data_IF_662375434040
#
_entry.id   IF_662375434040
#
_cell.length_a   1.000
_cell.length_b   1.000
_cell.length_c   1.000
_cell.angle_alpha   90.00
_cell.angle_beta   90.00
_cell.angle_gamma   90.00
#
_symmetry.space_group_name_H-M   'P 1'
#
loop_
_entity.id
_entity.type
_entity.pdbx_description
1 polymer ?
#
# COMPACT_ATOMS: atom_id res chain seq x y z
N UNK A 1 27.71 2.76 12.02
CA UNK A 1 26.08 3.22 11.60
C UNK A 1 25.65 4.33 12.36
N UNK A 2 25.56 5.64 12.16
CA UNK A 2 24.85 7.10 12.89
C UNK A 2 23.06 6.49 12.85
N UNK A 3 22.94 7.52 14.33
CA UNK A 3 21.44 7.28 14.74
C UNK A 3 21.28 7.74 13.36
N UNK A 4 21.18 8.71 12.52
CA UNK A 4 20.22 9.13 11.46
C UNK A 4 20.05 8.01 9.99
N UNK A 5 21.31 7.26 10.15
CA UNK A 5 21.26 6.29 9.47
C UNK A 5 20.65 4.86 9.51
N UNK A 6 20.69 4.61 10.79
CA UNK A 6 19.34 4.08 11.66
C UNK A 6 17.82 4.39 11.36
N UNK A 7 17.69 5.26 11.12
CA UNK A 7 16.14 6.03 10.72
C UNK A 7 16.00 5.84 9.62
N UNK A 8 17.03 6.62 8.73
CA UNK A 8 16.88 6.03 7.14
C UNK A 8 16.91 4.71 6.84
N UNK A 9 17.40 3.76 7.23
CA UNK A 9 17.28 2.29 6.98
C UNK A 9 16.02 1.59 7.69
N UNK A 10 15.47 2.09 8.45
CA UNK A 10 14.04 1.71 8.90
C UNK A 10 13.01 1.97 7.80
N UNK A 11 13.22 3.75 7.76
CA UNK A 11 12.02 3.97 6.39
C UNK A 11 12.38 3.61 5.32
N UNK A 12 13.60 2.60 4.59
CA UNK A 12 13.35 1.93 4.00
C UNK A 12 12.85 0.64 3.90
N UNK A 13 13.13 0.26 4.92
CA UNK A 13 12.61 -1.44 5.09
C UNK A 13 11.43 -1.71 5.64
N UNK A 14 10.74 -0.65 6.03
CA UNK A 14 9.16 -0.15 6.09
C UNK A 14 8.77 -0.56 4.89
N UNK A 15 9.21 -0.51 3.54
CA UNK A 15 8.13 -0.10 2.31
C UNK A 15 8.94 -0.81 1.86
N UNK A 16 10.50 -1.69 1.38
CA UNK A 16 10.78 -2.58 1.18
C UNK A 16 10.36 -4.36 1.74
N UNK A 17 10.01 -4.15 3.01
CA UNK A 17 10.37 -5.77 3.81
C UNK A 17 8.61 -6.27 2.88
N UNK A 18 9.21 -7.73 2.29
CA UNK A 18 8.86 -8.72 1.35
C UNK A 18 7.50 -9.16 2.21
N UNK A 19 7.26 -9.17 3.33
CA UNK A 19 6.43 -9.47 4.61
C UNK A 19 5.18 -9.03 4.79
N UNK A 20 6.00 -7.94 5.10
CA UNK A 20 4.69 -7.00 5.78
C UNK A 20 4.89 -5.92 5.37
N UNK A 21 5.89 -5.17 4.29
CA UNK A 21 6.12 -3.71 4.02
C UNK A 21 5.49 -3.27 3.33
N UNK A 22 4.96 -1.61 3.15
CA UNK A 22 3.98 -1.02 2.27
C UNK A 22 3.85 -1.30 1.26
N UNK A 23 4.72 -1.50 0.29
CA UNK A 23 4.49 -2.02 -1.01
C UNK A 23 4.11 -3.70 -1.17
N UNK A 24 4.42 -4.07 -0.10
CA UNK A 24 3.53 -5.34 -0.14
C UNK A 24 2.33 -5.26 0.16
N UNK A 25 1.65 -4.69 0.99
CA UNK A 25 0.82 -4.13 1.56
C UNK A 25 -0.05 -3.77 0.43
N UNK A 26 0.18 -2.65 -0.53
CA UNK A 26 -0.44 -1.73 -1.52
C UNK A 26 -0.49 -2.62 -3.03
N UNK A 27 0.56 -3.86 -2.85
CA UNK A 27 0.56 -4.33 -4.22
C UNK A 27 -0.45 -5.42 -3.89
N UNK A 28 -0.53 -6.30 -2.52
CA UNK A 28 -1.56 -7.43 -2.50
C UNK A 28 -2.95 -6.45 -2.68
N UNK A 29 -3.28 -5.47 -2.27
CA UNK A 29 -4.88 -4.58 -2.44
C UNK A 29 -5.52 -4.55 -3.72
N UNK A 30 -4.29 -3.86 -4.21
CA UNK A 30 -4.05 -4.08 -5.63
C UNK A 30 -4.46 -5.19 -6.64
N UNK A 31 -3.97 -6.20 -6.12
CA UNK A 31 -4.15 -7.53 -6.70
C UNK A 31 -5.76 -8.11 -6.76
N UNK A 32 -5.73 -7.52 -5.28
CA UNK A 32 -7.20 -8.34 -4.52
C UNK A 32 -8.15 -7.41 -5.08
N UNK A 33 -8.45 -6.59 -5.22
CA UNK A 33 -9.20 -5.07 -6.35
C UNK A 33 -9.18 -5.91 -7.75
N UNK A 34 -7.82 -5.81 -8.40
CA UNK A 34 -8.12 -6.35 -10.02
C UNK A 34 -8.77 -7.73 -10.04
N UNK A 35 -8.56 -8.29 -9.33
CA UNK A 35 -9.29 -9.98 -9.30
C UNK A 35 -10.58 -9.62 -9.13
N UNK A 36 -11.03 -9.34 -7.79
CA UNK A 36 -12.73 -9.09 -7.33
C UNK A 36 -13.69 -8.28 -8.57
N UNK A 37 -12.79 -7.19 -8.95
CA UNK A 37 -13.79 -6.64 -10.49
C UNK A 37 -13.79 -7.18 -10.89
N UNK A 38 -12.40 -8.00 -11.51
CA UNK A 38 -12.55 -9.44 -12.81
C UNK A 38 -14.08 -10.13 -12.21
N UNK A 39 -14.20 -11.20 -11.41
CA UNK A 39 -14.64 -11.97 -10.17
C UNK A 39 -16.16 -11.27 -10.66
N UNK A 40 -16.38 -10.06 -10.06
CA UNK A 40 -17.44 -9.14 -10.40
C UNK A 40 -18.38 -9.07 -12.08
N UNK A 41 -17.09 -8.76 -12.88
CA UNK A 41 -17.64 -8.87 -14.60
C UNK A 41 -17.81 -10.37 -14.52
N UNK A 42 -17.12 -11.59 -14.46
CA UNK A 42 -17.17 -12.76 -14.62
C UNK A 42 -19.10 -13.34 -14.59
N UNK A 43 -19.09 -12.54 -12.98
CA UNK A 43 -20.75 -13.13 -12.69
C UNK A 43 -21.49 -12.41 -13.57
N UNK A 44 -21.22 -11.30 -13.80
CA UNK A 44 -22.18 -10.02 -14.66
C UNK A 44 -22.33 -10.38 -15.88
N UNK A 45 -21.22 -11.54 -16.77
CA UNK A 45 -21.60 -11.99 -18.02
C UNK A 45 -22.08 -13.07 -18.40
N UNK A 46 -21.77 -14.42 -16.80
CA UNK A 46 -22.30 -15.23 -16.69
C UNK A 46 -24.06 -15.07 -16.37
N UNK A 47 -24.56 -14.44 -15.92
CA UNK A 47 -25.54 -14.09 -15.71
C UNK A 47 -26.42 -13.24 -16.83
N UNK A 48 -25.95 -12.83 -17.70
CA UNK A 48 -26.46 -11.78 -19.09
C UNK A 48 -27.19 -13.02 -19.71
N UNK A 49 -25.86 -14.41 -20.36
CA UNK A 49 -25.75 -15.34 -21.02
C UNK A 49 -26.93 -16.73 -20.44
N UNK A 50 -27.42 -15.68 -19.21
CA UNK A 50 -28.07 -17.04 -18.00
C UNK A 50 -28.94 -18.47 -18.89
N UNK A 51 -30.18 -17.46 -19.35
CA UNK A 51 -30.99 -17.75 -20.11
C UNK A 51 -32.18 -18.31 -18.82
N UNK A 52 -32.58 -19.49 -19.05
CA UNK A 52 -33.05 -20.39 -17.73
C UNK A 52 -32.21 -21.11 -16.85
N UNK A 53 -31.14 -20.98 -16.95
CA UNK A 53 -30.14 -21.74 -16.20
C UNK A 53 -30.34 -21.15 -14.32
N UNK A 54 -29.90 -21.66 -13.08
CA UNK A 54 -29.55 -21.19 -12.21
C UNK A 54 -28.81 -19.91 -12.37
N UNK A 55 -28.80 -19.34 -11.31
CA UNK A 55 -27.78 -18.18 -10.92
C UNK A 55 -26.30 -18.98 -10.51
N UNK A 56 -25.56 -18.04 -10.60
CA UNK A 56 -23.81 -18.54 -10.00
C UNK A 56 -24.12 -18.76 -8.72
N UNK A 57 -23.14 -19.32 -8.12
CA UNK A 57 -23.33 -20.28 -6.68
C UNK A 57 -22.91 -18.99 -5.54
N UNK A 58 -24.30 -18.66 -5.13
CA UNK A 58 -23.82 -17.98 -4.30
C UNK A 58 -22.98 -18.04 -3.20
N UNK A 59 -22.82 -18.75 -2.59
CA UNK A 59 -21.97 -19.51 -1.29
C UNK A 59 -20.59 -18.75 -1.57
N UNK A 60 -19.89 -19.42 -2.98
CA UNK A 60 -18.84 -18.99 -3.45
C UNK A 60 -18.22 -17.44 -3.30
N UNK A 61 -19.70 -17.12 -3.94
CA UNK A 61 -19.31 -15.41 -4.60
C UNK A 61 -19.31 -14.83 -3.15
N UNK A 62 -20.19 -15.17 -1.76
CA UNK A 62 -20.13 -14.24 -0.86
C UNK A 62 -18.81 -14.31 -0.04
N UNK A 63 -18.31 -15.50 0.13
CA UNK A 63 -17.15 -15.95 0.19
C UNK A 63 -15.54 -14.98 -0.12
N UNK A 64 -15.49 -15.22 -1.18
CA UNK A 64 -15.03 -14.09 -2.08
C UNK A 64 -15.66 -12.90 -1.92
N UNK A 65 -16.23 -12.21 -1.94
CA UNK A 65 -16.85 -10.57 -1.48
C UNK A 65 -16.22 -10.59 0.08
N UNK A 66 -16.90 -11.47 0.65
CA UNK A 66 -16.07 -10.96 2.26
C UNK A 66 -14.92 -11.10 2.81
N UNK A 67 -14.43 -11.74 1.83
CA UNK A 67 -12.91 -11.77 1.87
C UNK A 67 -11.97 -10.78 1.24
N UNK A 68 -12.55 -10.39 0.05
CA UNK A 68 -12.19 -9.08 -0.80
C UNK A 68 -12.61 -7.91 0.21
N UNK A 69 -13.57 -7.39 0.74
CA UNK A 69 -14.08 -6.49 1.56
C UNK A 69 -13.02 -6.33 2.94
N UNK A 70 -13.19 -7.91 3.85
CA UNK A 70 -12.28 -7.67 5.17
C UNK A 70 -10.73 -7.26 4.63
N UNK A 71 -10.23 -7.81 3.82
CA UNK A 71 -8.74 -7.51 3.37
C UNK A 71 -8.51 -6.34 2.82
N UNK A 72 -9.46 -5.79 2.48
CA UNK A 72 -9.43 -4.21 1.89
C UNK A 72 -8.87 -3.20 2.76
N UNK A 73 -10.28 -3.56 4.28
CA UNK A 73 -10.64 -2.83 5.17
C UNK A 73 -9.41 -2.91 6.05
N UNK A 74 -9.05 -4.35 6.47
CA UNK A 74 -8.06 -4.33 7.37
C UNK A 74 -7.13 -4.08 6.75
N UNK A 75 -6.66 -4.07 5.07
CA UNK A 75 -5.13 -3.84 4.93
C UNK A 75 -4.53 -1.80 4.80
N UNK A 76 -6.23 -1.56 4.80
CA UNK A 76 -6.44 -0.15 4.66
C UNK A 76 -5.94 0.58 6.23
N UNK A 77 -6.34 -0.30 7.06
CA UNK A 77 -5.87 0.17 8.71
C UNK A 77 -4.77 0.19 8.60
N UNK A 78 -3.55 -1.27 8.76
CA UNK A 78 -2.69 -1.60 8.83
C UNK A 78 -1.58 -0.72 8.47
N UNK A 79 -2.06 0.27 7.31
CA UNK A 79 -1.16 1.38 5.97
C UNK A 79 -1.44 2.74 6.98
N UNK A 80 -2.65 2.74 7.56
CA UNK A 80 -3.17 4.11 8.66
C UNK A 80 -2.12 3.70 9.87
N UNK A 81 -2.08 2.99 10.67
CA UNK A 81 -1.23 2.56 12.02
C UNK A 81 -0.47 3.83 12.06
N UNK A 82 -0.99 4.21 13.90
CA UNK A 82 0.10 5.28 14.13
C UNK A 82 1.09 5.07 14.90
N UNK A 83 0.90 3.22 15.17
CA UNK A 83 1.98 3.38 16.35
C UNK A 83 3.57 3.48 16.39
N UNK A 84 4.77 3.50 16.75
CA UNK A 84 6.03 3.42 16.29
C UNK A 84 6.72 2.82 15.02
N UNK A 85 7.55 3.50 14.51
CA UNK A 85 7.83 2.37 13.32
C UNK A 85 9.14 1.25 13.72
N UNK A 86 9.39 1.66 15.26
CA UNK A 86 10.37 1.00 16.33
C UNK A 86 10.54 0.20 16.90
N UNK A 87 10.67 -0.71 17.64
CA UNK A 87 10.05 -1.14 18.57
C UNK A 87 9.49 -3.25 18.73
N UNK A 88 9.16 -3.34 19.65
CA UNK A 88 7.91 -4.37 19.89
C UNK A 88 6.98 -4.47 19.05
N UNK A 89 6.20 -3.34 19.41
CA UNK A 89 4.90 -2.81 18.79
C UNK A 89 5.22 -1.82 17.05
N UNK A 90 6.56 -2.25 17.17
CA UNK A 90 6.82 -1.46 15.92
C UNK A 90 5.40 -1.84 14.58
N UNK A 91 5.50 -0.81 13.64
CA UNK A 91 4.51 -1.09 12.37
C UNK A 91 4.76 -0.49 10.88
N UNK A 92 4.65 -1.20 10.26
CA UNK A 92 4.81 -0.75 9.06
C UNK A 92 4.04 -0.22 8.44
N UNK A 93 3.52 1.08 8.41
CA UNK A 93 2.80 1.84 7.80
C UNK A 93 3.11 3.55 7.22
N UNK A 94 2.51 3.92 6.52
CA UNK A 94 2.27 5.39 6.05
C UNK A 94 2.60 6.33 6.79
N UNK A 95 1.66 6.39 7.53
CA UNK A 95 1.80 6.83 8.86
C UNK A 95 2.75 6.95 10.11
N UNK A 96 3.18 5.67 10.08
CA UNK A 96 4.25 5.57 10.88
C UNK A 96 5.98 5.70 10.38
N UNK A 97 5.89 5.85 9.04
CA UNK A 97 6.91 6.58 8.76
C UNK A 97 6.69 7.86 8.59
N UNK A 98 6.20 7.92 8.25
CA UNK A 98 5.79 10.20 8.11
C UNK A 98 5.78 10.80 9.43
N UNK A 99 5.76 10.24 10.82
CA UNK A 99 5.66 10.80 11.79
C UNK A 99 7.23 10.44 11.95
N UNK A 100 7.87 9.17 12.15
CA UNK A 100 9.26 9.25 12.95
C UNK A 100 9.96 10.09 11.76
N UNK A 101 9.87 10.51 10.55
CA UNK A 101 10.03 11.59 9.41
C UNK A 101 10.18 12.91 10.00
N UNK A 102 8.67 13.15 10.29
CA UNK A 102 8.66 14.38 11.32
C UNK A 102 9.46 14.62 12.57
N UNK A 103 9.56 13.52 13.15
CA UNK A 103 10.44 13.72 14.68
C UNK A 103 11.78 13.92 14.74
N UNK A 104 12.21 13.89 13.38
CA UNK A 104 13.55 13.79 12.59
C UNK A 104 13.81 15.27 11.78
N UNK A 105 12.93 16.08 11.89
CA UNK A 105 13.00 16.64 11.10
C UNK A 105 14.07 18.40 11.68
N UNK A 106 14.72 18.10 12.75
CA UNK A 106 15.51 19.43 13.43
C UNK A 106 16.78 19.05 12.74
N UNK A 107 17.12 17.31 12.32
CA UNK A 107 18.49 17.01 12.00
C UNK A 107 18.50 16.77 9.98
N UNK A 108 17.29 16.49 10.43
CA UNK A 108 16.66 15.89 8.17
C UNK A 108 17.42 17.24 7.58
N UNK A 109 18.48 18.11 7.02
CA UNK A 109 18.43 18.78 6.35
C UNK A 109 18.41 18.82 5.01
N UNK A 110 18.60 19.53 3.99
CA UNK A 110 18.77 19.39 2.51
C UNK A 110 20.33 18.40 2.31
N UNK A 111 21.31 18.61 2.89
CA UNK A 111 22.36 17.93 2.72
C UNK A 111 21.94 16.40 3.11
N UNK A 112 21.69 16.35 4.18
CA UNK A 112 21.46 15.11 4.68
C UNK A 112 20.49 14.02 3.84
N UNK A 113 19.07 14.76 3.32
CA UNK A 113 18.22 14.20 2.24
C UNK A 113 18.84 14.06 1.14
N UNK A 114 19.63 14.89 0.41
CA UNK A 114 20.05 14.22 -0.73
C UNK A 114 21.23 13.59 -0.55
N UNK A 115 22.11 13.17 0.33
CA UNK A 115 23.30 12.24 0.21
C UNK A 115 23.14 10.58 0.79
N UNK A 116 21.82 11.01 2.00
CA UNK A 116 21.68 9.88 3.07
C UNK A 116 20.52 9.20 2.59
N UNK A 117 19.14 9.99 2.16
CA UNK A 117 17.97 9.76 1.75
C UNK A 117 17.88 9.08 0.52
N UNK A 118 18.13 10.24 -0.43
CA UNK A 118 18.02 9.83 -2.00
C UNK A 118 19.61 9.23 -2.44
N UNK A 119 20.13 9.06 -1.62
CA UNK A 119 21.73 8.18 -2.47
C UNK A 119 22.29 9.19 -3.70
N UNK A 120 22.21 10.45 -3.31
CA UNK A 120 22.41 11.11 -4.46
C UNK A 120 23.49 12.15 -4.17
N UNK A 121 24.55 12.57 -5.10
CA UNK A 121 24.91 13.65 -4.85
C UNK A 121 24.86 15.59 -4.69
N UNK A 122 25.51 15.67 -3.90
CA UNK A 122 24.69 17.23 -3.18
C UNK A 122 25.28 18.16 -3.78
N UNK A 123 26.88 18.38 -4.59
CA UNK A 123 27.35 19.55 -5.38
C UNK A 123 26.82 19.30 -7.16
N UNK A 124 25.79 20.34 -7.18
CA UNK A 124 25.09 20.50 -8.72
C UNK A 124 26.27 20.60 -9.51
N UNK A 125 26.67 21.62 -9.10
CA UNK A 125 28.01 22.80 -9.88
C UNK A 125 28.82 21.80 -10.22
N UNK A 126 29.78 20.82 -9.43
CA UNK A 126 30.64 19.78 -9.73
C UNK A 126 30.42 19.07 -10.88
N UNK A 127 29.07 18.56 -10.63
CA UNK A 127 28.40 17.93 -11.99
C UNK A 127 28.05 18.39 -13.05
N UNK A 128 28.00 19.55 -13.17
CA UNK A 128 27.36 20.28 -14.34
C UNK A 128 28.58 20.47 -15.00
N UNK A 129 29.63 20.66 -14.15
CA UNK A 129 31.06 21.17 -14.87
C UNK A 129 31.56 19.59 -15.03
N UNK A 130 31.38 18.31 -14.45
CA UNK A 130 31.78 17.32 -14.88
C UNK A 130 30.92 17.03 -16.22
N UNK A 131 29.70 16.90 -16.65
CA UNK A 131 28.83 16.69 -17.57
C UNK A 131 29.33 17.57 -18.96
N UNK A 132 29.82 18.93 -18.30
CA UNK A 132 29.87 20.01 -19.75
C UNK A 132 31.84 19.80 -20.34
N UNK A 133 32.40 18.93 -19.16
CA UNK A 133 34.02 18.82 -19.80
C UNK A 133 33.67 17.53 -20.50
N UNK A 134 32.69 16.52 -20.16
CA UNK A 134 32.58 15.25 -20.40
C UNK A 134 32.01 15.52 -22.54
N UNK A 135 31.18 16.72 -22.49
CA UNK A 135 30.52 16.94 -23.77
C UNK A 135 31.56 17.60 -24.63
N UNK A 136 32.48 18.19 -24.05
CA UNK A 136 33.59 19.10 -24.96
C UNK A 136 34.55 17.96 -24.98
N UNK A 137 35.03 17.41 -24.54
CA UNK A 137 35.59 15.93 -24.95
C UNK A 137 34.99 15.10 -26.03
N UNK A 138 33.89 15.15 -25.72
CA UNK A 138 33.50 14.27 -27.15
C UNK A 138 33.27 14.71 -28.57
N UNK A 139 33.96 16.03 -28.87
CA UNK A 139 33.86 16.18 -30.30
C UNK A 139 33.07 16.16 -31.05
N UNK A 140 32.08 16.57 -30.47
CA UNK A 140 30.38 16.26 -31.16
C UNK A 140 29.90 15.12 -31.85
N UNK A 141 30.39 14.28 -30.86
CA UNK A 141 29.75 13.06 -30.96
C UNK A 141 28.30 12.78 -29.88
N UNK A 142 27.35 11.89 -30.35
CA UNK A 142 26.19 11.74 -29.04
C UNK A 142 26.79 11.12 -28.02
N UNK A 143 26.71 11.25 -26.78
CA UNK A 143 26.86 11.18 -25.00
C UNK A 143 25.79 11.04 -24.51
N UNK A 144 25.45 10.12 -23.79
CA UNK A 144 24.00 10.09 -22.71
C UNK A 144 24.54 10.90 -21.75
N UNK A 145 23.60 11.36 -21.14
CA UNK A 145 23.53 12.40 -20.17
C UNK A 145 24.23 11.80 -18.71
N UNK A 146 24.67 11.76 -18.07
CA UNK A 146 25.00 11.60 -16.48
C UNK A 146 23.91 11.21 -16.13
N UNK A 147 23.56 9.84 -15.86
CA UNK A 147 22.52 9.54 -14.38
C UNK A 147 22.61 10.30 -13.16
N UNK A 148 23.64 10.08 -12.47
CA UNK A 148 24.26 10.69 -11.18
C UNK A 148 23.52 12.05 -11.21
N UNK A 149 23.77 13.01 -12.58
CA UNK A 149 23.61 14.19 -12.57
C UNK A 149 21.81 14.98 -12.61
N UNK A 150 21.06 13.47 -13.53
CA UNK A 150 20.12 13.52 -13.81
C UNK A 150 19.02 13.33 -11.98
N UNK A 151 20.20 12.45 -11.48
CA UNK A 151 19.46 11.82 -10.05
C UNK A 151 19.70 13.24 -8.97
N UNK A 152 20.72 13.34 -9.23
CA UNK A 152 21.31 14.73 -7.68
C UNK A 152 20.21 15.55 -8.09
N UNK A 153 19.88 16.33 -9.33
CA UNK A 153 19.17 17.42 -9.84
C UNK A 153 17.58 16.80 -9.02
N UNK A 154 17.31 16.06 -9.77
CA UNK A 154 15.86 15.32 -9.13
C UNK A 154 15.67 15.01 -7.78
N UNK A 155 16.82 14.89 -6.75
CA UNK A 155 17.01 15.05 -5.19
C UNK A 155 16.29 16.41 -4.37
N UNK A 156 16.85 17.34 -5.23
CA UNK A 156 17.25 18.73 -5.42
C UNK A 156 15.92 19.27 -5.61
N UNK A 157 14.95 19.47 -6.82
CA UNK A 157 13.58 19.42 -6.92
C UNK A 157 12.96 18.81 -6.06
N UNK A 158 13.30 17.72 -5.50
CA UNK A 158 12.03 17.27 -4.42
C UNK A 158 12.36 17.89 -3.23
N UNK A 159 13.73 18.26 -2.42
CA UNK A 159 13.75 18.61 -1.97
C UNK A 159 13.17 20.47 -1.84
N UNK A 160 13.29 21.07 -2.58
CA UNK A 160 12.51 22.52 -3.11
C UNK A 160 11.23 22.38 -2.56
N UNK A 161 10.65 21.15 -2.90
CA UNK A 161 9.37 21.24 -2.55
C UNK A 161 8.72 20.76 -1.01
N UNK A 162 9.64 20.23 -0.55
CA UNK A 162 9.57 20.00 1.00
C UNK A 162 9.90 20.95 1.61
N UNK A 163 10.96 21.91 1.26
CA UNK A 163 11.63 22.85 2.49
C UNK A 163 10.71 24.13 1.79
N UNK A 164 9.65 24.18 0.65
CA UNK A 164 9.43 25.69 -0.02
C UNK A 164 10.28 26.84 -0.26
N UNK A 165 11.28 26.25 -0.78
CA UNK A 165 12.76 27.15 -0.76
C UNK A 165 12.84 27.11 -2.21
N UNK A 166 12.71 28.07 -3.01
CA UNK A 166 13.03 28.57 -4.70
C UNK A 166 14.70 27.91 -4.76
N UNK A 167 15.26 27.04 -6.24
CA UNK A 167 16.41 27.15 -6.80
C UNK A 167 17.65 27.79 -5.98
N UNK A 168 17.37 29.28 -5.94
CA UNK A 168 18.21 30.10 -6.13
C UNK A 168 18.10 30.57 -4.50
N UNK A 169 17.78 29.79 -3.51
CA UNK A 169 17.87 30.25 -2.03
C UNK A 169 18.18 28.78 -1.89
N UNK A 170 18.42 27.63 -2.15
CA UNK A 170 19.35 26.75 -1.45
C UNK A 170 20.60 26.98 -0.77
N UNK A 171 19.70 26.25 0.44
CA UNK A 171 20.90 26.64 1.63
C UNK A 171 20.99 24.70 1.79
N UNK A 172 22.18 24.06 2.37
CA UNK A 172 22.75 23.34 2.60
C UNK A 172 21.80 22.61 4.12
N UNK A 173 21.61 23.60 4.98
CA UNK A 173 20.26 23.47 6.42
C UNK A 173 18.98 23.49 6.30
N UNK A 174 18.23 23.77 5.04
CA UNK A 174 17.17 24.05 4.77
C UNK A 174 16.59 22.78 5.61
N UNK A 175 15.74 23.08 6.61
CA UNK A 175 14.93 21.81 6.99
C UNK A 175 13.43 21.45 5.95
N UNK A 176 12.88 20.28 6.24
CA UNK A 176 11.52 20.08 5.84
C UNK A 176 10.21 21.10 6.11
N UNK A 177 9.28 21.40 5.52
CA UNK A 177 8.26 22.71 6.13
C UNK A 177 7.53 21.70 6.65
N UNK A 178 7.37 21.88 8.16
CA UNK A 178 5.45 21.62 8.70
C UNK A 178 4.85 21.60 7.63
N UNK A 179 4.46 22.24 6.81
CA UNK A 179 3.28 22.43 6.31
C UNK A 179 3.15 21.25 4.94
N UNK A 180 4.28 20.37 5.07
CA UNK A 180 4.10 19.08 4.07
C UNK A 180 3.97 17.96 4.64
N UNK A 181 4.34 18.02 6.04
CA UNK A 181 3.59 16.97 6.75
C UNK A 181 2.11 17.15 7.24
N UNK A 182 1.45 18.23 7.62
CA UNK A 182 0.49 18.83 7.59
C UNK A 182 -0.66 18.41 6.16
N UNK A 183 -0.52 18.59 5.28
CA UNK A 183 -1.25 18.34 3.90
C UNK A 183 -0.73 16.69 3.61
N UNK A 184 0.20 15.69 4.26
CA UNK A 184 -0.01 14.09 3.98
C UNK A 184 -0.88 13.93 5.42
N UNK A 185 -0.79 14.03 6.45
CA UNK A 185 -1.38 13.78 7.13
C UNK A 185 -3.15 14.36 7.03
N UNK A 186 -3.13 15.24 6.59
CA UNK A 186 -5.02 15.77 5.75
C UNK A 186 -4.97 14.69 5.48
N UNK A 187 -4.65 14.38 3.77
CA UNK A 187 -4.87 13.04 3.14
C UNK A 187 -5.31 11.81 3.87
N UNK A 188 -4.13 11.50 5.12
CA UNK A 188 -4.13 10.18 5.63
C UNK A 188 -5.17 10.11 6.47
N UNK A 189 -6.20 11.28 6.73
CA UNK A 189 -6.97 11.44 7.80
C UNK A 189 -7.87 11.79 7.13
N UNK A 190 -8.35 11.48 5.85
CA UNK A 190 -9.68 11.13 5.03
C UNK A 190 -10.26 9.96 4.93
N UNK A 191 -8.68 9.07 5.43
CA UNK A 191 -9.37 7.85 5.14
C UNK A 191 -9.28 6.78 6.80
N UNK A 192 -9.37 8.09 7.80
CA UNK A 192 -9.27 7.32 9.30
C UNK A 192 -10.86 6.67 9.80
N UNK A 193 -11.78 7.30 8.90
CA UNK A 193 -13.09 6.78 8.92
C UNK A 193 -13.68 5.33 9.04
N UNK A 194 -12.59 4.96 7.96
CA UNK A 194 -12.32 3.06 7.40
C UNK A 194 -11.47 2.07 8.61
N UNK A 195 -10.43 2.69 9.07
CA UNK A 195 -9.46 2.74 10.36
C UNK A 195 -10.73 2.31 11.53
N UNK A 196 -11.34 3.17 11.98
CA UNK A 196 -12.16 3.41 13.30
C UNK A 196 -13.32 2.57 13.16
N UNK A 197 -13.74 2.42 11.89
CA UNK A 197 -15.04 1.44 11.22
C UNK A 197 -14.00 -0.18 11.58
N UNK A 198 -13.39 -1.09 10.99
CA UNK A 198 -12.55 -1.63 10.95
C UNK A 198 -12.45 -2.21 12.57
N UNK A 199 -11.98 -0.86 13.37
CA UNK A 199 -11.91 -1.33 14.52
C UNK A 199 -13.05 -1.16 15.42
N UNK A 200 -14.42 -1.61 15.20
CA UNK A 200 -15.73 -1.41 15.93
C UNK A 200 -16.29 -3.03 15.02
N UNK A 201 -16.57 -3.03 14.18
CA UNK A 201 -17.10 -3.94 13.29
C UNK A 201 -16.45 -5.09 12.51
N UNK A 202 -15.00 -5.10 12.52
CA UNK A 202 -14.32 -5.99 11.71
C UNK A 202 -13.29 -6.82 12.75
N UNK A 203 -12.40 -6.09 13.16
CA UNK A 203 -10.84 -6.48 14.26
C UNK A 203 -11.44 -6.51 15.40
N UNK A 204 -12.40 -6.34 15.77
CA UNK A 204 -13.39 -6.29 17.35
C UNK A 204 -14.37 -6.64 16.98
N UNK A 205 -15.23 -7.80 18.36
CA UNK A 205 -16.73 -8.06 18.06
C UNK A 205 -17.08 -6.55 19.42
N UNK A 206 -16.73 -5.51 19.03
CA UNK A 206 -17.74 -4.50 19.37
C UNK A 206 -18.77 -4.65 19.59
N UNK A 207 -19.27 -4.59 20.98
CA UNK A 207 -20.54 -3.99 21.66
C UNK A 207 -21.40 -2.73 20.69
N UNK A 208 -22.70 -2.96 20.83
CA UNK A 208 -23.80 -2.23 20.37
C UNK A 208 -23.08 -0.62 20.35
N UNK A 209 -22.74 0.14 21.56
CA UNK A 209 -22.48 1.18 21.82
C UNK A 209 -20.99 1.70 21.11
N UNK A 210 -20.07 0.39 21.11
CA UNK A 210 -19.30 0.92 20.14
C UNK A 210 -18.93 0.89 18.51
N UNK A 211 -20.03 0.61 17.85
CA UNK A 211 -20.33 0.27 16.49
C UNK A 211 -21.43 1.54 16.14
N UNK A 212 -21.70 2.50 17.66
CA UNK A 212 -22.67 3.45 17.55
C UNK A 212 -21.94 4.78 16.35
N UNK A 213 -22.77 5.41 15.45
CA UNK A 213 -21.94 6.01 14.17
C UNK A 213 -20.72 6.00 13.51
N UNK A 214 -20.32 4.93 13.82
CA UNK A 214 -19.09 3.94 12.71
C UNK A 214 -19.35 3.07 11.65
N UNK A 215 -20.64 3.28 11.41
CA UNK A 215 -20.87 2.41 10.05
C UNK A 215 -20.27 3.36 9.12
N UNK A 216 -19.55 2.40 7.60
CA UNK A 216 -19.42 2.80 6.49
C UNK A 216 -21.01 2.53 5.63
N UNK A 217 -21.90 2.90 6.26
CA UNK A 217 -23.50 2.78 5.16
C UNK A 217 -23.28 3.70 3.87
N UNK A 218 -23.61 2.60 3.07
CA UNK A 218 -22.94 2.91 1.65
C UNK A 218 -21.56 2.60 0.85
N UNK A 219 -20.92 2.44 1.98
CA UNK A 219 -19.62 2.01 1.23
C UNK A 219 -19.75 0.76 0.22
N UNK A 220 -18.95 1.35 -0.65
CA UNK A 220 -19.57 0.32 -2.35
C UNK A 220 -17.77 0.22 -3.16
N UNK A 221 -17.83 -0.33 -4.66
CA UNK A 221 -16.51 -0.35 -4.94
C UNK A 221 -15.98 0.68 -5.66
N UNK A 222 -16.75 1.76 -5.80
CA UNK A 222 -16.36 3.17 -5.91
C UNK A 222 -15.26 3.39 -4.95
N UNK A 223 -16.45 3.62 -3.46
CA UNK A 223 -15.05 4.14 -2.48
C UNK A 223 -13.91 2.91 -2.10
N UNK A 224 -14.00 1.90 -2.47
CA UNK A 224 -12.74 1.15 -2.54
C UNK A 224 -11.79 1.79 -3.49
N UNK A 225 -12.14 1.57 -4.55
CA UNK A 225 -11.43 2.73 -5.59
C UNK A 225 -10.54 3.72 -5.48
N UNK A 226 -11.53 4.50 -4.40
CA UNK A 226 -10.95 6.09 -4.13
C UNK A 226 -10.12 5.70 -3.26
N UNK A 227 -10.03 4.99 -2.11
CA UNK A 227 -9.32 4.30 -0.66
C UNK A 227 -7.79 3.81 -1.43
N UNK A 228 -8.12 2.61 -2.38
CA UNK A 228 -7.01 2.47 -2.81
C UNK A 228 -6.01 3.09 -3.73
N UNK A 229 -6.46 4.04 -4.30
CA UNK A 229 -6.10 5.33 -5.25
C UNK A 229 -5.35 6.57 -4.41
N UNK A 230 -5.94 6.48 -3.11
CA UNK A 230 -5.29 7.42 -2.38
C UNK A 230 -4.30 6.84 -1.52
N UNK A 231 -4.14 5.62 -0.68
CA UNK A 231 -2.90 4.91 -0.44
C UNK A 231 -2.59 4.69 -0.97
N UNK A 232 -1.97 4.32 -2.55
CA UNK A 232 -0.88 3.90 -3.53
C UNK A 232 -0.52 4.94 -3.43
N UNK A 233 -1.25 6.32 -4.11
CA UNK A 233 -0.54 8.08 -4.46
C UNK A 233 0.10 8.35 -3.38
N UNK A 234 -0.05 8.08 -2.00
CA UNK A 234 0.13 8.94 -0.78
C UNK A 234 1.87 7.92 -0.18
N UNK A 235 1.51 6.31 -0.31
CA UNK A 235 2.46 5.59 -0.10
C UNK A 235 3.35 5.69 -1.04
N UNK A 236 3.50 5.88 -2.83
CA UNK A 236 4.34 6.11 -3.67
C UNK A 236 5.14 7.59 -3.10
N UNK A 237 4.56 8.67 -3.05
CA UNK A 237 5.05 10.34 -2.71
C UNK A 237 5.82 10.00 -1.55
N UNK A 238 5.57 9.25 -0.03
CA UNK A 238 6.14 9.04 0.95
C UNK A 238 7.02 8.24 0.50
N UNK A 239 7.37 6.99 -0.36
CA UNK A 239 8.47 5.87 -0.39
C UNK A 239 9.33 6.59 -1.20
N UNK A 240 9.28 7.62 -2.34
CA UNK A 240 10.20 8.64 -3.00
C UNK A 240 10.71 9.12 -2.46
N UNK A 241 9.87 10.25 -1.37
CA UNK A 241 10.64 11.17 -0.67
C UNK A 241 11.55 10.87 -0.13
N UNK A 242 11.13 9.89 1.36
CA UNK A 242 11.76 9.81 2.40
C UNK A 242 12.30 8.07 2.26
N UNK A 243 12.30 7.44 1.34
CA UNK A 243 12.72 6.45 1.17
C UNK A 243 13.58 5.62 0.58
N UNK A 244 13.33 6.71 -0.23
CA UNK A 244 14.42 6.51 -2.35
C UNK A 244 13.31 4.94 -2.34
N UNK A 245 12.42 5.22 -2.32
CA UNK A 245 11.90 3.88 -2.93
C UNK A 245 10.80 3.71 -4.37
N UNK A 246 11.06 3.33 -5.19
CA UNK A 246 10.00 3.47 -6.10
C UNK A 246 8.42 2.78 -5.61
N UNK A 247 7.91 3.79 -6.97
CA UNK A 247 5.75 3.29 -6.35
C UNK A 247 5.60 1.85 -6.11
N UNK A 248 4.90 1.06 -5.88
CA UNK A 248 3.99 0.08 -6.13
C UNK A 248 3.26 -0.22 -6.62
N UNK A 249 3.29 -1.35 -8.03
CA UNK A 249 2.40 -0.91 -9.72
C UNK A 249 1.41 -2.73 -9.17
N UNK A 250 0.21 -2.72 -9.61
CA UNK A 250 -0.16 -4.15 -10.21
C UNK A 250 0.55 -5.19 -10.48
N UNK A 251 0.30 -6.04 -9.27
CA UNK A 251 1.99 -7.08 -9.44
C UNK A 251 1.32 -7.63 -11.45
N UNK A 252 2.39 -7.83 -12.48
CA UNK A 252 2.03 -8.51 -13.87
C UNK A 252 1.93 -9.89 -13.26
N UNK A 253 1.36 -10.48 -13.83
CA UNK A 253 1.13 -12.42 -14.16
C UNK A 253 1.63 -12.83 -14.76
N UNK A 254 2.04 -13.90 -14.65
CA UNK A 254 3.01 -14.35 -15.43
C UNK A 254 2.42 -15.60 -16.52
N UNK A 255 1.32 -15.78 -16.15
CA UNK A 255 0.21 -16.28 -16.98
C UNK A 255 -0.93 -16.29 -17.84
N UNK A 256 -2.35 -16.49 -18.07
CA UNK A 256 -3.42 -16.66 -18.48
C UNK A 256 -4.35 -16.26 -17.20
N UNK A 257 -4.19 -15.14 -16.97
CA UNK A 257 -5.19 -15.03 -15.35
C UNK A 257 -6.62 -15.63 -15.74
N UNK A 258 -7.28 -15.74 -17.11
CA UNK A 258 -8.23 -16.34 -17.40
C UNK A 258 -8.36 -18.08 -17.73
N UNK A 259 -7.80 -18.72 -17.57
CA UNK A 259 -7.22 -19.85 -18.07
C UNK A 259 -8.14 -21.15 -17.29
N UNK A 260 -8.45 -21.63 -17.61
CA UNK A 260 -9.94 -22.46 -17.00
C UNK A 260 -10.97 -22.10 -17.09
N UNK A 261 -11.64 -21.05 -16.99
CA UNK A 261 -12.83 -20.30 -17.24
C UNK A 261 -14.21 -20.71 -18.00
N UNK A 262 -13.40 -21.16 -19.05
CA UNK A 262 -14.29 -21.51 -20.03
C UNK A 262 -14.45 -22.83 -19.58
N UNK A 263 -14.52 -23.41 -18.34
CA UNK A 263 -14.91 -24.87 -18.20
C UNK A 263 -15.46 -24.97 -17.15
N UNK A 264 -16.45 -25.98 -16.99
CA UNK A 264 -17.34 -25.81 -15.33
C UNK A 264 -16.45 -26.35 -14.48
N UNK A 265 -16.83 -25.55 -13.37
CA UNK A 265 -16.28 -25.88 -12.06
C UNK A 265 -15.87 -27.18 -11.48
N UNK A 266 -16.88 -27.56 -11.60
CA UNK A 266 -17.15 -28.87 -11.22
C UNK A 266 -18.15 -29.89 -11.97
N UNK A 267 -18.26 -30.69 -12.16
CA UNK A 267 -19.26 -31.95 -12.97
C UNK A 267 -20.24 -32.46 -12.26
N UNK A 268 -21.73 -32.20 -13.12
CA UNK A 268 -22.75 -32.60 -12.17
C UNK A 268 -22.89 -33.64 -11.65
N UNK A 269 -21.73 -35.18 -11.66
CA UNK A 269 -21.53 -36.21 -11.17
C UNK A 269 -21.34 -36.51 -9.94
N UNK A 270 -20.29 -35.10 -9.48
CA UNK A 270 -19.09 -34.91 -8.25
C UNK A 270 -20.57 -34.18 -7.36
N UNK A 271 -21.59 -33.59 -7.85
CA UNK A 271 -22.00 -33.09 -6.82
C UNK A 271 -22.79 -33.72 -5.87
N UNK A 272 -22.94 -35.35 -5.40
CA UNK A 272 -23.34 -36.27 -4.52
C UNK A 272 -22.23 -36.16 -3.32
N UNK A 273 -20.89 -36.33 -3.78
CA UNK A 273 -20.04 -36.04 -3.09
C UNK A 273 -19.54 -34.69 -2.45
N UNK A 274 -20.20 -33.73 -3.05
CA UNK A 274 -19.69 -32.27 -2.10
C UNK A 274 -20.98 -32.45 -1.22
N UNK A 275 -22.59 -32.76 -1.85
CA UNK A 275 -23.35 -32.84 -0.37
C UNK A 275 -22.99 -33.52 1.01
N UNK A 276 -22.12 -34.85 0.52
CA UNK A 276 -21.62 -35.60 1.32
C UNK A 276 -20.44 -34.59 2.44
N UNK A 277 -19.70 -34.14 1.75
CA UNK A 277 -18.54 -33.32 2.16
C UNK A 277 -18.83 -32.57 3.55
N UNK A 278 -19.92 -31.70 2.56
CA UNK A 278 -20.91 -31.06 3.73
C UNK A 278 -21.49 -31.35 4.71
N UNK A 279 -22.35 -32.55 4.71
CA UNK A 279 -22.46 -32.93 5.67
C UNK A 279 -21.75 -33.82 7.33
N UNK A 280 -20.10 -34.29 6.22
CA UNK A 280 -19.23 -34.77 7.26
C UNK A 280 -18.65 -33.37 7.90
N UNK A 281 -18.80 -32.25 7.59
CA UNK A 281 -18.53 -30.88 7.87
C UNK A 281 -19.51 -30.70 9.15
N UNK A 282 -20.58 -30.32 8.81
CA UNK A 282 -22.05 -30.84 9.68
C UNK A 282 -21.58 -31.40 11.29
N UNK A 283 -21.79 -32.37 11.23
CA UNK A 283 -21.39 -33.43 12.12
C UNK A 283 -20.50 -33.31 12.83
N UNK A 284 -19.23 -32.54 12.26
CA UNK A 284 -17.96 -32.49 13.03
C UNK A 284 -17.87 -31.47 13.71
N UNK A 285 -18.56 -30.31 13.30
CA UNK A 285 -18.78 -29.17 14.41
C UNK A 285 -19.91 -28.78 15.14
N UNK A 286 -20.64 -30.34 14.74
CA UNK A 286 -21.83 -30.46 16.12
C UNK A 286 -20.78 -31.48 17.15
N UNK A 287 -19.92 -32.02 16.95
CA UNK A 287 -18.84 -32.39 18.34
C UNK A 287 -18.13 -31.64 18.96
N UNK A 288 -18.42 -30.30 18.06
CA UNK A 288 -17.38 -29.29 18.89
C UNK A 288 -18.24 -28.44 20.15
N UNK A 289 -18.12 -29.12 21.26
CA UNK A 289 -19.08 -28.70 22.57
C UNK A 289 -18.36 -29.54 23.75
N UNK A 290 -18.01 -28.53 24.97
CA UNK A 290 -17.32 -28.96 26.25
C UNK A 290 -18.28 -28.86 27.05
N UNK A 291 -18.38 -29.82 28.16
CA UNK A 291 -19.08 -30.12 29.02
C UNK A 291 -18.85 -28.99 30.24
N UNK A 292 -19.34 -28.39 31.54
CA UNK A 292 -18.42 -27.75 32.61
C UNK A 292 -18.03 -28.63 33.18
N UNK A 293 -17.81 -29.97 33.43
CA UNK A 293 -16.96 -30.48 33.93
C UNK A 293 -15.65 -31.29 32.79
N UNK A 294 -15.14 -30.31 32.03
CA UNK A 294 -14.04 -30.67 30.62
C UNK A 294 -13.42 -28.83 31.09
N UNK A 295 -13.53 -27.88 31.77
CA UNK A 295 -12.90 -26.61 32.20
C UNK A 295 -12.10 -26.77 33.51
#
# INVERSE_FOLDING_TARGET
>A
MTQHDQHIAAWRDAFRDETTGIHRAIQDLLWNYAAFRTTVRIVRLANEKRGSRPPLNQMMFNLVSEGYWSSLLLGTRRLLDKAPIKGPKGVYSIRSVVNDVKASQNWLTRRIYVEKVLDAQYDLDRLHQEQHDHLVAAKGRPVWGDPELMKSEAAHRHFDVLSGVSASERNPSNLISDTVFEKIETRLARLDRIAEHVNSHVAHAGNKQSRQDRELGDFDIRDAEKTLRQLKEIADLVGVWFANEGGAGLATYLGDQFEGLDHPVVDTADLADLAEQWRLIDREIAEWSIGPEDL
#
